data_IF_839284097155
#
_entry.id   IF_839284097155
#
_cell.length_a   1.000
_cell.length_b   1.000
_cell.length_c   1.000
_cell.angle_alpha   90.00
_cell.angle_beta   90.00
_cell.angle_gamma   90.00
#
_symmetry.space_group_name_H-M   'P 1'
#
loop_
_entity.id
_entity.type
_entity.pdbx_description
1 polymer ?
#
# COMPACT_ATOMS: atom_id res chain seq x y z
N UNK A 1 -20.61 15.69 24.22
CA UNK A 1 -19.93 15.34 25.63
C UNK A 1 -18.59 15.76 26.38
N UNK A 2 -18.76 17.10 26.80
CA UNK A 2 -17.85 17.70 27.59
C UNK A 2 -17.02 16.58 28.64
N UNK A 3 -15.71 16.75 28.06
CA UNK A 3 -14.28 15.58 28.95
C UNK A 3 -15.31 16.76 30.42
N UNK A 4 -15.05 16.06 31.45
CA UNK A 4 -15.11 16.75 32.80
C UNK A 4 -13.52 17.27 33.38
N UNK A 5 -13.18 18.22 34.01
CA UNK A 5 -12.88 19.20 34.52
C UNK A 5 -10.83 18.87 35.09
N UNK A 6 -11.26 17.29 35.23
CA UNK A 6 -10.00 16.99 35.37
C UNK A 6 -9.02 17.18 34.51
N UNK A 7 -8.67 17.93 33.87
CA UNK A 7 -7.72 17.53 32.52
C UNK A 7 -6.61 18.62 33.34
N UNK A 8 -6.82 19.55 34.06
CA UNK A 8 -6.09 20.46 34.36
C UNK A 8 -4.76 20.25 35.21
N UNK A 9 -4.74 18.74 35.73
CA UNK A 9 -3.80 18.41 36.89
C UNK A 9 -3.56 17.10 36.05
N UNK A 10 -2.40 16.99 35.85
CA UNK A 10 -1.72 15.65 35.40
C UNK A 10 -1.89 14.58 35.92
N UNK A 11 -1.97 13.48 34.92
CA UNK A 11 -2.60 11.65 35.55
C UNK A 11 -1.64 11.78 37.08
N UNK A 12 -0.65 12.01 37.23
CA UNK A 12 0.39 11.58 38.32
C UNK A 12 -0.03 12.30 39.35
N UNK A 13 -0.28 13.74 39.39
CA UNK A 13 -0.55 14.60 40.36
C UNK A 13 -1.72 13.67 40.73
N UNK A 14 -2.60 13.94 39.90
CA UNK A 14 -3.97 13.02 40.73
C UNK A 14 -3.84 11.88 41.42
N UNK A 15 -3.47 11.02 40.46
CA UNK A 15 -3.04 9.85 41.32
C UNK A 15 -2.02 9.57 42.83
N UNK A 16 -1.00 10.47 43.10
CA UNK A 16 -0.52 10.65 44.11
C UNK A 16 -1.35 11.36 45.96
N UNK A 17 -2.43 12.33 44.42
CA UNK A 17 -3.60 12.35 45.78
C UNK A 17 -4.36 11.70 46.27
N UNK A 18 -4.73 10.94 45.42
CA UNK A 18 -5.73 9.59 45.43
C UNK A 18 -5.41 8.99 46.63
N UNK A 19 -3.89 8.06 46.17
CA UNK A 19 -3.02 7.61 46.90
C UNK A 19 -2.79 7.69 47.94
N UNK A 20 -2.75 9.22 48.69
CA UNK A 20 -2.70 9.84 49.82
C UNK A 20 -4.10 10.38 50.94
N UNK A 21 -5.00 10.50 49.76
CA UNK A 21 -6.37 10.40 50.35
C UNK A 21 -6.56 8.86 50.48
N UNK A 22 -6.40 8.05 50.47
CA UNK A 22 -6.46 6.31 50.67
C UNK A 22 -5.68 5.96 52.14
N UNK A 23 -4.86 6.64 52.13
CA UNK A 23 -3.61 6.60 53.41
C UNK A 23 -4.38 7.33 54.17
N UNK A 24 -4.74 8.46 54.43
CA UNK A 24 -5.39 9.14 55.24
C UNK A 24 -6.41 8.46 55.96
N UNK A 25 -7.80 8.03 55.15
CA UNK A 25 -8.43 7.70 55.41
C UNK A 25 -8.84 6.24 55.98
N UNK A 26 -7.49 5.22 55.70
CA UNK A 26 -7.46 4.21 56.32
C UNK A 26 -6.56 4.33 57.50
N UNK A 27 -5.81 5.30 57.84
CA UNK A 27 -5.45 5.97 59.13
C UNK A 27 -6.53 5.95 59.87
N UNK A 28 -7.44 7.04 59.53
CA UNK A 28 -8.61 7.48 60.12
C UNK A 28 -9.88 6.25 60.68
N UNK A 29 -9.70 5.03 60.14
CA UNK A 29 -10.29 4.04 60.05
C UNK A 29 -11.80 4.35 58.94
N UNK A 30 -11.60 5.41 58.37
CA UNK A 30 -13.26 5.81 57.66
C UNK A 30 -13.28 4.98 56.33
N UNK A 31 -12.22 3.66 55.92
CA UNK A 31 -12.35 2.86 55.39
C UNK A 31 -11.19 1.62 56.26
N UNK A 32 -11.87 0.16 55.82
CA UNK A 32 -10.44 -0.56 56.18
C UNK A 32 -10.32 -1.80 55.12
N UNK A 33 -9.14 -1.87 54.65
CA UNK A 33 -8.58 -3.21 54.11
C UNK A 33 -9.48 -4.53 54.32
N UNK A 34 -9.71 -4.97 53.39
CA UNK A 34 -10.39 -6.37 53.08
C UNK A 34 -9.63 -7.19 52.85
N UNK A 35 -9.21 -7.57 51.98
CA UNK A 35 -8.15 -8.40 51.61
C UNK A 35 -6.64 -7.70 50.86
N UNK A 36 -5.65 -7.90 50.95
CA UNK A 36 -4.42 -7.63 50.27
C UNK A 36 -4.45 -8.06 49.11
N UNK A 37 -5.45 -9.09 48.45
CA UNK A 37 -5.51 -9.24 47.25
C UNK A 37 -6.50 -8.61 46.45
N UNK A 38 -6.33 -8.56 45.23
CA UNK A 38 -7.39 -7.82 44.60
C UNK A 38 -8.47 -8.40 44.61
N UNK A 39 -9.51 -8.20 44.98
CA UNK A 39 -10.80 -8.63 45.12
C UNK A 39 -11.30 -7.93 43.77
N UNK A 40 -12.12 -9.12 42.74
CA UNK A 40 -12.29 -8.89 42.06
C UNK A 40 -13.61 -8.16 41.60
N UNK A 41 -13.67 -6.92 41.94
CA UNK A 41 -14.70 -6.33 41.61
C UNK A 41 -15.84 -6.71 41.08
N UNK A 42 -15.28 -7.23 39.49
CA UNK A 42 -15.88 -7.37 38.31
C UNK A 42 -15.93 -8.79 38.09
N UNK A 43 -17.31 -9.31 39.19
CA UNK A 43 -17.52 -10.60 38.74
C UNK A 43 -17.89 -10.89 37.58
N UNK A 44 -17.97 -11.65 36.30
CA UNK A 44 -18.22 -12.27 35.35
C UNK A 44 -19.25 -12.91 35.53
N UNK A 45 -20.63 -12.65 35.32
CA UNK A 45 -22.19 -12.86 35.73
C UNK A 45 -22.65 -14.25 34.82
N UNK A 46 -21.61 -15.08 34.07
CA UNK A 46 -21.38 -15.89 33.37
C UNK A 46 -19.65 -16.70 34.20
N UNK A 47 -20.51 -17.59 35.34
CA UNK A 47 -19.00 -18.06 35.83
C UNK A 47 -18.86 -19.13 35.32
N UNK A 48 -17.51 -19.36 34.79
CA UNK A 48 -16.63 -20.50 34.14
C UNK A 48 -15.51 -20.24 34.78
N UNK A 49 -14.88 -21.53 34.85
CA UNK A 49 -13.62 -21.20 35.89
C UNK A 49 -12.74 -21.18 35.01
N UNK A 50 -12.47 -20.97 33.81
CA UNK A 50 -11.54 -21.01 33.08
C UNK A 50 -10.90 -20.01 32.91
N UNK A 51 -11.11 -18.52 33.32
CA UNK A 51 -11.18 -16.97 33.38
C UNK A 51 -10.10 -17.27 34.35
N UNK A 52 -10.19 -17.77 35.73
CA UNK A 52 -9.13 -17.93 36.17
C UNK A 52 -7.75 -18.28 36.76
N UNK A 53 -7.49 -18.62 35.79
CA UNK A 53 -6.05 -18.60 34.90
C UNK A 53 -5.20 -17.67 34.28
N UNK A 54 -4.07 -17.60 34.96
CA UNK A 54 -3.48 -16.37 34.04
C UNK A 54 -2.71 -17.01 32.99
N UNK A 55 -3.05 -15.91 31.94
CA UNK A 55 -2.44 -16.04 30.58
C UNK A 55 -1.39 -14.70 30.52
N UNK A 56 -0.54 -15.22 29.23
CA UNK A 56 0.63 -14.33 28.89
C UNK A 56 0.48 -13.40 28.08
N UNK A 57 0.76 -12.32 28.23
CA UNK A 57 0.55 -11.34 27.18
C UNK A 57 1.72 -11.46 26.03
N UNK A 58 1.31 -11.78 24.68
CA UNK A 58 2.03 -11.76 23.21
C UNK A 58 2.82 -10.32 23.08
N UNK A 59 2.91 -9.34 23.69
CA UNK A 59 3.65 -7.96 23.32
C UNK A 59 4.28 -7.61 24.47
N UNK A 60 4.44 -7.60 25.70
CA UNK A 60 4.89 -7.12 27.00
C UNK A 60 5.64 -8.63 27.24
N UNK A 61 4.77 -9.82 27.16
CA UNK A 61 5.03 -10.92 28.00
C UNK A 61 4.84 -11.38 29.26
N UNK A 62 4.18 -9.88 29.83
CA UNK A 62 3.67 -10.14 31.52
C UNK A 62 2.09 -10.83 31.51
N UNK A 63 1.90 -11.69 32.84
CA UNK A 63 1.17 -12.58 33.13
C UNK A 63 -0.14 -11.85 33.34
N UNK A 64 -1.33 -11.76 32.91
CA UNK A 64 -2.80 -11.22 33.32
C UNK A 64 -3.53 -11.98 33.57
N UNK A 65 -4.89 -11.42 34.01
CA UNK A 65 -5.92 -12.68 34.28
C UNK A 65 -6.75 -11.74 32.99
N UNK A 66 -7.16 -12.70 31.94
CA UNK A 66 -8.35 -12.22 31.08
C UNK A 66 -9.20 -11.83 31.26
N UNK A 67 -9.90 -11.02 31.12
CA UNK A 67 -11.22 -10.42 31.49
C UNK A 67 -12.49 -11.33 30.63
N UNK A 68 -12.32 -12.02 29.55
CA UNK A 68 -12.60 -12.38 28.41
C UNK A 68 -11.72 -13.84 27.81
N UNK A 69 -12.42 -15.05 27.64
CA UNK A 69 -11.68 -15.91 27.32
C UNK A 69 -10.78 -15.93 26.03
N UNK A 70 -11.21 -15.14 24.83
CA UNK A 70 -10.46 -14.81 23.59
C UNK A 70 -9.29 -13.49 23.88
N UNK A 71 -9.20 -13.17 25.28
CA UNK A 71 -8.32 -11.95 25.61
C UNK A 71 -7.40 -12.08 25.53
N UNK A 72 -5.85 -11.95 24.28
CA UNK A 72 -4.45 -11.83 23.87
C UNK A 72 -3.65 -11.33 24.56
N UNK A 73 -4.68 -9.84 25.23
CA UNK A 73 -3.55 -9.02 25.76
C UNK A 73 -3.81 -8.61 27.39
N UNK A 74 -2.48 -8.18 27.81
CA UNK A 74 -3.05 -7.55 29.04
C UNK A 74 -4.03 -6.12 29.01
N UNK A 75 -3.57 -4.82 28.01
CA UNK A 75 -4.13 -3.77 27.64
C UNK A 75 -4.41 -3.18 26.73
N UNK A 76 -5.47 -2.10 26.42
CA UNK A 76 -5.33 -1.68 25.21
C UNK A 76 -4.11 -1.40 24.04
N UNK A 77 -2.91 -1.02 25.34
CA UNK A 77 -1.39 -0.28 24.65
C UNK A 77 -0.90 -1.37 24.14
N UNK A 78 -0.69 -2.59 24.34
CA UNK A 78 -0.65 -4.31 23.91
C UNK A 78 -0.84 -4.37 22.76
N UNK A 79 -2.47 -4.65 22.66
CA UNK A 79 -3.19 -4.45 21.41
C UNK A 79 -3.11 -3.78 20.51
N UNK A 80 -2.76 -2.29 20.47
CA UNK A 80 -2.66 -1.53 19.38
C UNK A 80 -0.97 -1.25 18.77
N UNK A 81 -0.27 -1.87 20.07
CA UNK A 81 1.07 -2.42 19.05
C UNK A 81 0.89 -3.46 18.74
N UNK A 82 0.53 -4.24 19.08
CA UNK A 82 0.06 -5.65 18.34
C UNK A 82 -0.43 -5.46 16.53
N UNK A 83 -1.15 -4.28 16.56
CA UNK A 83 -2.11 -4.12 15.41
C UNK A 83 -1.23 -3.24 14.55
N UNK A 84 -0.52 -2.32 14.90
CA UNK A 84 0.63 -1.27 14.40
C UNK A 84 1.58 -2.04 14.03
N UNK A 85 2.49 -3.47 14.57
CA UNK A 85 3.69 -4.35 14.00
C UNK A 85 2.71 -5.18 12.86
N UNK A 86 1.23 -5.53 13.46
CA UNK A 86 0.91 -6.30 12.09
C UNK A 86 0.65 -5.54 10.60
N UNK A 87 0.18 -3.87 10.74
CA UNK A 87 0.11 -3.17 9.43
C UNK A 87 1.71 -2.81 9.01
N UNK A 88 2.60 -2.49 10.19
CA UNK A 88 4.00 -2.56 9.58
C UNK A 88 4.61 -3.51 8.49
N UNK A 89 4.29 -4.61 8.85
CA UNK A 89 4.91 -6.13 8.44
C UNK A 89 4.26 -6.02 7.10
N UNK A 90 2.69 -5.92 6.89
CA UNK A 90 2.04 -5.97 5.37
C UNK A 90 2.49 -4.69 4.47
N UNK A 91 2.89 -3.48 5.26
CA UNK A 91 3.66 -2.39 4.27
C UNK A 91 4.85 -2.05 3.71
N UNK A 92 5.70 -3.46 4.63
CA UNK A 92 6.87 -3.74 4.42
C UNK A 92 6.73 -4.69 3.58
N UNK A 93 5.90 -5.60 3.12
CA UNK A 93 5.72 -6.68 2.08
C UNK A 93 4.99 -5.67 0.91
N UNK A 94 4.10 -5.32 0.75
CA UNK A 94 3.63 -4.10 -0.26
C UNK A 94 4.69 -3.28 -0.88
N UNK A 95 5.95 -2.39 -0.13
CA UNK A 95 6.64 -1.94 -0.62
C UNK A 95 7.57 -2.42 -1.21
N UNK A 96 7.83 -3.77 -1.00
CA UNK A 96 9.22 -5.19 -1.67
C UNK A 96 8.28 -5.21 -2.93
N UNK A 97 7.16 -5.69 -3.23
CA UNK A 97 6.56 -6.07 -4.41
C UNK A 97 6.45 -4.82 -5.61
N UNK A 98 6.37 -3.49 -4.81
CA UNK A 98 6.44 -2.15 -5.43
C UNK A 98 7.94 -2.22 -6.05
N UNK A 99 8.55 -2.17 -5.61
CA UNK A 99 10.37 -2.12 -5.93
C UNK A 99 10.78 -3.72 -6.91
N UNK A 100 10.44 -4.84 -6.48
CA UNK A 100 10.15 -5.62 -7.32
C UNK A 100 9.56 -5.24 -8.53
N UNK A 101 8.40 -4.87 -8.68
CA UNK A 101 7.65 -4.33 -9.83
C UNK A 101 8.50 -3.29 -10.78
N UNK A 102 8.95 -2.17 -9.93
CA UNK A 102 9.97 -1.00 -10.73
C UNK A 102 10.98 -1.82 -11.28
N UNK A 103 11.65 -2.46 -10.77
CA UNK A 103 12.75 -3.05 -11.16
C UNK A 103 12.86 -4.23 -12.21
N UNK A 104 11.60 -4.98 -12.26
CA UNK A 104 11.37 -5.73 -13.82
C UNK A 104 10.78 -4.63 -14.41
N UNK A 105 9.75 -3.48 -14.70
CA UNK A 105 9.33 -2.65 -16.05
C UNK A 105 10.68 -1.92 -16.32
N UNK A 106 12.01 -1.44 -15.34
CA UNK A 106 13.18 -0.92 -15.35
C UNK A 106 14.05 -2.14 -16.75
N UNK A 107 14.09 -3.29 -16.34
CA UNK A 107 14.72 -4.32 -16.70
C UNK A 107 13.77 -4.14 -18.24
N UNK A 108 12.66 -4.91 -18.34
CA UNK A 108 11.92 -4.54 -19.65
C UNK A 108 12.19 -3.69 -20.66
N UNK A 109 11.77 -2.59 -20.29
CA UNK A 109 12.30 -1.20 -20.63
C UNK A 109 13.73 -1.69 -21.50
N UNK A 110 14.59 -1.98 -20.71
CA UNK A 110 16.02 -1.65 -21.19
C UNK A 110 16.66 -2.78 -22.10
N UNK A 111 15.97 -3.94 -22.05
CA UNK A 111 15.54 -4.98 -22.91
C UNK A 111 14.68 -4.71 -24.23
N UNK A 112 14.02 -4.06 -23.77
CA UNK A 112 13.31 -3.36 -25.32
C UNK A 112 13.98 -2.39 -25.88
N UNK A 113 14.31 -1.40 -25.03
CA UNK A 113 15.55 -0.40 -25.97
C UNK A 113 16.50 -1.21 -26.93
N UNK A 114 17.15 -2.12 -26.08
CA UNK A 114 18.86 -2.99 -26.81
C UNK A 114 18.12 -3.24 -27.98
N UNK A 115 16.97 -3.85 -28.03
CA UNK A 115 16.11 -4.63 -29.44
C UNK A 115 16.01 -3.87 -29.91
N UNK A 116 15.66 -2.69 -30.05
CA UNK A 116 15.19 -1.75 -30.62
C UNK A 116 16.63 -0.75 -31.02
N UNK A 117 17.79 -0.86 -30.43
CA UNK A 117 18.74 -0.58 -30.89
C UNK A 117 19.97 -1.27 -31.93
N UNK A 118 19.34 -2.71 -31.69
CA UNK A 118 19.92 -3.29 -32.70
C UNK A 118 18.88 -3.60 -34.14
N UNK A 119 17.95 -3.41 -34.05
CA UNK A 119 17.30 -3.01 -35.21
C UNK A 119 17.36 -1.19 -35.82
N UNK A 120 18.48 -1.10 -36.55
CA UNK A 120 18.67 -0.21 -37.20
C UNK A 120 17.76 0.87 -37.95
N UNK A 121 16.66 1.25 -37.39
CA UNK A 121 15.67 1.67 -38.22
C UNK A 121 15.55 3.06 -39.23
N UNK A 122 15.40 2.81 -40.50
CA UNK A 122 15.41 4.17 -41.07
C UNK A 122 14.63 5.08 -40.66
N UNK A 123 15.49 6.37 -40.30
CA UNK A 123 14.90 7.39 -40.06
C UNK A 123 15.55 8.43 -41.03
N UNK A 124 14.70 9.43 -41.15
CA UNK A 124 14.34 10.17 -42.32
C UNK A 124 13.11 10.36 -42.96
N UNK A 125 13.58 11.36 -44.36
CA UNK A 125 12.12 11.30 -45.11
C UNK A 125 11.77 10.31 -45.61
N UNK A 126 10.18 10.00 -45.87
CA UNK A 126 9.54 8.96 -46.44
C UNK A 126 9.68 9.03 -48.16
N UNK A 127 10.28 8.38 -48.78
CA UNK A 127 10.19 7.95 -49.88
C UNK A 127 8.91 7.22 -50.79
N UNK A 128 8.82 8.00 -51.68
CA UNK A 128 7.22 7.54 -52.79
C UNK A 128 7.03 5.54 -52.63
N UNK A 129 8.32 5.31 -52.77
CA UNK A 129 7.91 3.85 -52.85
C UNK A 129 7.47 3.52 -51.36
N UNK A 130 8.14 3.71 -50.12
CA UNK A 130 7.50 3.13 -48.97
C UNK A 130 6.06 4.14 -48.50
N UNK A 131 5.58 5.00 -49.05
CA UNK A 131 4.43 5.74 -49.55
C UNK A 131 3.42 5.02 -49.89
N UNK A 132 3.94 4.46 -50.89
CA UNK A 132 2.83 3.34 -52.25
C UNK A 132 2.64 1.95 -51.47
N UNK A 133 3.72 1.08 -50.52
CA UNK A 133 2.95 0.30 -49.84
C UNK A 133 2.40 0.74 -48.65
N UNK A 134 2.19 1.50 -47.91
CA UNK A 134 1.48 2.26 -47.11
C UNK A 134 -0.15 2.06 -47.72
N UNK A 135 -0.19 2.61 -49.02
CA UNK A 135 -1.53 2.97 -49.62
C UNK A 135 -1.82 1.90 -49.54
N UNK A 136 -1.48 0.56 -51.01
CA UNK A 136 -1.67 -0.34 -51.19
C UNK A 136 -2.24 -1.12 -49.73
N UNK A 137 -1.47 -1.40 -49.02
CA UNK A 137 -1.58 -1.74 -47.62
C UNK A 137 -3.62 -1.16 -46.88
N UNK A 138 -3.14 0.11 -47.16
CA UNK A 138 -4.51 0.97 -46.56
C UNK A 138 -6.17 0.41 -47.49
N UNK A 139 -5.67 0.18 -48.73
CA UNK A 139 -7.10 0.16 -49.80
C UNK A 139 -7.31 -1.68 -49.74
N UNK A 140 -6.43 -2.46 -49.34
CA UNK A 140 -6.89 -4.09 -48.89
C UNK A 140 -7.81 -4.13 -47.63
N UNK A 141 -7.75 -3.24 -46.65
CA UNK A 141 -8.21 -3.33 -45.72
C UNK A 141 -8.23 -2.30 -44.33
N UNK A 142 -8.45 -2.24 -43.72
CA UNK A 142 -7.84 -1.39 -42.05
C UNK A 142 -7.13 -1.91 -41.11
N UNK A 143 -6.16 -1.64 -41.49
CA UNK A 143 -4.76 -1.73 -40.88
C UNK A 143 -4.58 -2.11 -39.51
N UNK A 144 -5.07 -3.31 -38.53
CA UNK A 144 -4.41 -3.69 -37.25
C UNK A 144 -3.03 -3.49 -36.70
N UNK A 145 -3.24 -3.76 -35.72
CA UNK A 145 -1.67 -4.07 -34.74
C UNK A 145 -0.79 -4.67 -35.56
N UNK A 146 -1.09 -5.97 -35.84
CA UNK A 146 -0.40 -6.78 -36.56
C UNK A 146 0.04 -6.31 -37.91
N UNK A 147 -0.70 -6.14 -38.37
CA UNK A 147 -0.24 -5.61 -40.11
C UNK A 147 0.44 -4.60 -40.33
N UNK A 148 0.63 -3.86 -39.13
CA UNK A 148 1.54 -2.58 -39.04
C UNK A 148 2.69 -3.08 -38.35
N UNK A 149 2.90 -4.10 -37.82
CA UNK A 149 4.32 -4.65 -37.52
C UNK A 149 4.67 -5.53 -38.31
N UNK A 150 4.03 -6.05 -39.67
CA UNK A 150 4.39 -6.54 -40.75
C UNK A 150 5.32 -5.52 -41.58
N UNK A 151 4.70 -4.60 -41.93
CA UNK A 151 4.86 -3.29 -42.58
C UNK A 151 6.37 -2.62 -42.31
N UNK A 152 6.06 -2.16 -40.81
CA UNK A 152 7.19 -1.54 -40.04
C UNK A 152 8.78 -2.90 -40.23
N UNK A 153 8.60 -3.97 -40.01
CA UNK A 153 9.57 -4.54 -40.21
C UNK A 153 10.16 -5.03 -41.23
N UNK A 154 9.17 -4.93 -42.73
CA UNK A 154 9.36 -4.82 -44.28
C UNK A 154 10.05 -3.76 -44.63
N UNK A 155 9.40 -2.47 -44.42
CA UNK A 155 9.94 -0.82 -44.55
C UNK A 155 11.14 -0.69 -43.47
N UNK A 156 11.35 -1.69 -42.57
CA UNK A 156 12.70 -1.60 -41.54
C UNK A 156 12.79 -0.11 -40.58
N UNK A 157 11.19 0.17 -40.60
CA UNK A 157 10.61 1.60 -40.03
C UNK A 157 10.51 1.41 -38.32
N UNK A 158 10.46 2.37 -37.47
CA UNK A 158 9.61 1.67 -36.65
C UNK A 158 8.00 1.32 -36.00
N UNK A 159 7.75 0.50 -35.82
CA UNK A 159 5.84 0.40 -35.58
C UNK A 159 5.32 1.65 -35.34
N UNK A 160 5.80 2.62 -34.44
CA UNK A 160 5.21 3.71 -34.27
C UNK A 160 5.33 4.82 -35.24
N UNK A 161 6.38 4.74 -35.96
CA UNK A 161 6.52 5.78 -37.28
C UNK A 161 5.48 5.17 -38.32
N UNK A 162 5.53 4.10 -39.15
CA UNK A 162 4.64 3.54 -39.32
C UNK A 162 2.85 4.06 -39.41
N UNK A 163 2.67 3.41 -38.12
CA UNK A 163 1.03 3.90 -37.18
C UNK A 163 0.74 5.39 -37.45
N UNK A 164 2.14 6.34 -36.88
CA UNK A 164 1.76 7.64 -37.08
C UNK A 164 1.57 8.03 -38.67
N UNK A 165 2.11 7.55 -39.42
CA UNK A 165 2.22 8.07 -41.34
C UNK A 165 1.03 7.15 -41.34
N UNK A 166 0.54 6.10 -41.20
CA UNK A 166 -1.06 5.51 -41.77
C UNK A 166 -2.04 6.43 -41.34
N UNK A 167 -2.09 6.81 -39.76
CA UNK A 167 -3.19 7.90 -39.49
C UNK A 167 -3.05 8.85 -40.09
N UNK A 168 -1.90 9.46 -40.31
CA UNK A 168 -1.90 10.87 -40.89
C UNK A 168 -2.39 10.89 -42.49
N UNK A 169 -2.25 9.73 -43.35
CA UNK A 169 -2.37 9.67 -44.90
C UNK A 169 -4.26 9.48 -44.77
N UNK A 170 -4.41 8.65 -43.67
CA UNK A 170 -5.80 8.17 -43.43
C UNK A 170 -6.45 9.17 -43.04
N UNK A 171 -6.33 10.45 -42.53
CA UNK A 171 -7.06 12.06 -42.43
C UNK A 171 -6.59 13.05 -43.35
N UNK A 172 -6.41 12.61 -44.42
CA UNK A 172 -6.20 13.32 -45.45
C UNK A 172 -5.05 14.75 -45.30
N UNK A 173 -3.95 14.48 -44.58
CA UNK A 173 -3.39 15.04 -44.29
C UNK A 173 -1.80 14.82 -45.09
N UNK A 174 -1.95 15.41 -46.43
CA UNK A 174 -0.58 15.67 -47.15
C UNK A 174 -0.39 17.22 -47.22
N UNK A 175 0.34 17.62 -45.98
CA UNK A 175 0.98 18.64 -46.57
C UNK A 175 2.21 18.63 -47.16
N UNK A 176 2.18 18.97 -48.72
CA UNK A 176 3.37 19.54 -49.39
C UNK A 176 3.85 20.45 -49.02
N UNK A 177 5.45 20.07 -48.92
CA UNK A 177 6.60 20.62 -48.79
C UNK A 177 6.65 21.59 -49.71
N UNK A 178 6.40 23.02 -49.71
CA UNK A 178 6.72 24.02 -50.73
C UNK A 178 8.11 24.14 -51.03
N UNK A 179 9.50 23.50 -50.82
CA UNK A 179 10.58 23.65 -51.24
C UNK A 179 11.55 22.98 -51.78
N UNK A 180 11.46 22.21 -53.16
CA UNK A 180 12.38 22.06 -54.29
C UNK A 180 12.10 23.15 -55.13
N UNK A 181 12.53 24.52 -54.64
CA UNK A 181 13.67 25.28 -55.78
C UNK A 181 15.28 24.97 -56.28
#
# INVERSE_FOLDING_TARGET
MERPEFSIWGREFVRKRVEQALKEFLSQGVIKLYSSDPVRVFLNPIGTEELDTKASCKICGEEFFPLKSNQVYCSKRCRDKADYYAKYESKKVLLRERKYTTKYKREAYARFRELNKALRQKTGRWSNEELEILRQAMERKNLGKEELISIARELGRSMKSVQHKYYRLKQGGEMANPQAS
#
